data_IF_566869484783
#
_entry.id   IF_566869484783
#
_cell.length_a   1.000
_cell.length_b   1.000
_cell.length_c   1.000
_cell.angle_alpha   90.00
_cell.angle_beta   90.00
_cell.angle_gamma   90.00
#
_symmetry.space_group_name_H-M   'P 1'
#
loop_
_entity.id
_entity.type
_entity.pdbx_description
1 polymer ?
#
# COMPACT_ATOMS: atom_id res chain seq x y z
N UNK A 1 -24.47 7.30 4.12
CA UNK A 1 -23.17 8.34 3.73
C UNK A 1 -22.16 7.98 5.14
N UNK A 2 -20.89 7.82 4.63
CA UNK A 2 -19.67 7.48 5.53
C UNK A 2 -18.20 7.84 4.89
N UNK A 3 -18.64 8.86 4.36
CA UNK A 3 -17.60 9.76 3.10
C UNK A 3 -16.95 10.36 4.63
N UNK A 4 -15.52 10.66 4.25
CA UNK A 4 -14.40 11.32 5.08
C UNK A 4 -14.56 12.67 4.01
N UNK A 5 -13.81 13.84 5.04
CA UNK A 5 -13.15 15.08 4.30
C UNK A 5 -12.13 14.61 3.42
N UNK A 6 -11.51 13.80 3.89
CA UNK A 6 -10.65 13.12 2.59
C UNK A 6 -10.52 12.99 1.40
N UNK A 7 -11.60 11.87 1.01
CA UNK A 7 -12.59 11.42 0.18
C UNK A 7 -13.14 12.42 -0.62
N UNK A 8 -13.63 13.56 0.19
CA UNK A 8 -14.30 14.58 -0.57
C UNK A 8 -13.19 15.14 -1.57
N UNK A 9 -12.46 15.68 -0.62
CA UNK A 9 -11.31 16.20 -1.14
C UNK A 9 -10.50 15.96 -2.32
N UNK A 10 -10.37 14.52 -2.10
CA UNK A 10 -9.53 14.03 -3.19
C UNK A 10 -11.05 13.63 -4.53
N UNK A 11 -12.32 13.65 -4.20
CA UNK A 11 -12.96 13.86 -5.52
C UNK A 11 -12.99 14.76 -6.47
N UNK A 12 -12.43 15.88 -5.64
CA UNK A 12 -13.03 17.16 -6.57
C UNK A 12 -11.60 17.43 -7.21
N UNK A 13 -10.13 16.73 -6.89
CA UNK A 13 -9.21 16.39 -7.27
C UNK A 13 -7.82 18.03 -6.58
N UNK A 14 -8.36 18.26 -5.44
CA UNK A 14 -7.90 19.40 -4.49
C UNK A 14 -6.40 18.76 -3.92
N UNK A 15 -5.31 18.73 -4.60
CA UNK A 15 -4.08 18.23 -3.95
C UNK A 15 -3.74 19.30 -2.98
N UNK A 16 -3.83 20.17 -2.72
CA UNK A 16 -3.39 20.67 -1.41
C UNK A 16 -4.52 20.15 0.03
N UNK A 17 -5.65 20.64 -0.22
CA UNK A 17 -6.71 19.65 0.76
C UNK A 17 -6.24 18.42 1.19
N UNK A 18 -5.93 17.50 0.12
CA UNK A 18 -5.64 16.01 0.10
C UNK A 18 -4.18 15.97 1.09
N UNK A 19 -3.36 17.14 0.76
CA UNK A 19 -1.97 17.01 1.54
C UNK A 19 -2.28 17.35 3.18
N UNK A 20 -2.50 18.34 3.32
CA UNK A 20 -3.13 19.24 4.73
C UNK A 20 -4.18 17.94 5.28
N UNK A 21 -4.91 17.41 5.19
CA UNK A 21 -5.44 16.68 5.84
C UNK A 21 -4.73 15.56 5.99
N UNK A 22 -4.33 14.92 5.31
CA UNK A 22 -2.96 13.46 5.94
C UNK A 22 -2.34 14.13 6.26
N UNK A 23 -1.76 15.55 6.49
CA UNK A 23 -0.56 16.22 7.50
C UNK A 23 -1.12 16.07 9.06
N UNK A 24 -3.03 16.47 9.12
CA UNK A 24 -3.30 16.80 10.22
C UNK A 24 -3.88 15.42 11.22
N UNK A 25 -3.41 14.53 10.39
CA UNK A 25 -3.74 12.96 10.75
C UNK A 25 -5.13 12.44 9.76
N UNK A 26 -5.44 12.62 9.09
CA UNK A 26 -7.05 12.33 8.74
C UNK A 26 -6.38 10.70 8.19
N UNK A 27 -7.56 9.49 8.49
CA UNK A 27 -7.27 8.22 8.18
C UNK A 27 -7.28 7.88 6.51
N UNK A 28 -5.99 7.76 6.15
CA UNK A 28 -6.27 7.39 4.88
C UNK A 28 -6.65 6.01 3.90
N UNK A 29 -7.14 5.61 5.07
CA UNK A 29 -7.46 4.11 4.71
C UNK A 29 -9.12 3.82 5.33
N UNK A 30 -9.36 4.85 4.94
CA UNK A 30 -10.88 5.26 6.18
C UNK A 30 -11.81 4.70 4.66
N UNK A 31 -13.04 3.56 5.08
CA UNK A 31 -14.12 3.27 4.26
C UNK A 31 -15.16 4.00 4.29
N UNK A 32 -15.99 4.70 3.43
CA UNK A 32 -17.32 4.81 3.47
C UNK A 32 -18.59 3.59 3.48
N UNK A 33 -19.47 4.00 3.63
CA UNK A 33 -20.47 2.47 3.63
C UNK A 33 -20.51 1.66 2.08
N UNK A 34 -19.86 2.10 1.48
CA UNK A 34 -20.12 0.95 0.04
C UNK A 34 -18.17 0.32 0.29
N UNK A 35 -17.61 0.60 1.40
CA UNK A 35 -16.32 0.55 1.45
C UNK A 35 -15.59 0.92 0.67
N UNK A 36 -15.53 2.27 -0.23
CA UNK A 36 -15.04 3.11 -1.21
C UNK A 36 -14.08 3.90 -0.01
N UNK A 37 -12.68 3.29 -0.33
CA UNK A 37 -11.56 4.64 0.58
C UNK A 37 -11.53 6.00 -0.62
N UNK A 38 -10.55 6.91 -0.33
CA UNK A 38 -9.85 8.07 -0.86
C UNK A 38 -8.73 7.93 -1.92
N UNK A 39 -8.32 6.04 -1.87
CA UNK A 39 -7.11 5.80 -2.92
C UNK A 39 -8.57 5.21 -4.39
N UNK A 40 -9.45 4.72 -3.75
CA UNK A 40 -10.11 4.09 -4.71
C UNK A 40 -10.99 5.95 -5.80
N UNK A 41 -11.12 6.35 -5.14
CA UNK A 41 -11.85 7.73 -5.27
C UNK A 41 -10.94 8.80 -6.52
N UNK A 42 -9.67 8.71 -6.21
CA UNK A 42 -8.48 9.07 -6.80
C UNK A 42 -8.22 8.14 -7.75
N UNK A 43 -8.46 7.22 -8.13
CA UNK A 43 -8.22 6.34 -9.25
C UNK A 43 -9.31 6.28 -10.51
N UNK A 44 -10.57 6.12 -9.80
CA UNK A 44 -11.88 6.05 -10.45
C UNK A 44 -12.06 7.60 -11.32
N UNK A 45 -11.25 9.18 -10.61
CA UNK A 45 -11.16 10.51 -11.26
C UNK A 45 -10.20 10.61 -11.91
N UNK A 46 -9.33 9.76 -12.39
CA UNK A 46 -7.93 9.54 -12.90
C UNK A 46 -6.89 10.40 -12.46
N UNK A 47 -7.00 10.94 -11.08
CA UNK A 47 -6.05 11.70 -10.60
C UNK A 47 -4.49 11.63 -10.05
N UNK A 48 -3.67 11.19 -10.85
CA UNK A 48 -2.87 10.45 -11.09
C UNK A 48 -1.25 10.93 -10.06
N UNK A 49 -1.60 12.39 -9.72
CA UNK A 49 -0.87 13.26 -8.61
C UNK A 49 -1.37 12.93 -7.17
N UNK A 50 -2.84 12.58 -6.89
CA UNK A 50 -3.02 12.55 -5.84
C UNK A 50 -2.94 11.03 -5.29
N UNK A 51 -2.93 9.80 -6.49
CA UNK A 51 -2.22 8.61 -6.07
C UNK A 51 -1.33 8.62 -5.59
N UNK A 52 -0.72 9.44 -6.19
CA UNK A 52 1.16 9.26 -5.78
C UNK A 52 1.27 9.97 -4.62
N UNK A 53 0.17 10.95 -4.11
CA UNK A 53 0.46 11.44 -2.68
C UNK A 53 -0.21 10.28 -1.34
N UNK A 54 -1.46 9.58 -1.98
CA UNK A 54 -1.67 8.93 -1.21
C UNK A 54 -0.63 7.50 -1.18
N UNK A 55 -0.44 7.19 -1.75
CA UNK A 55 1.20 6.31 -1.47
C UNK A 55 2.08 6.88 -1.57
N UNK A 56 2.71 7.84 -0.91
CA UNK A 56 3.51 8.28 -0.24
C UNK A 56 3.31 8.13 1.09
N UNK A 57 1.96 7.99 1.22
CA UNK A 57 1.64 8.18 3.24
C UNK A 57 1.79 6.90 3.88
N UNK A 58 2.53 6.69 4.72
CA UNK A 58 3.10 5.57 5.10
C UNK A 58 2.44 4.35 5.24
N UNK A 59 0.87 4.84 5.81
CA UNK A 59 -0.02 3.81 6.54
C UNK A 59 -0.98 3.94 5.13
N UNK A 60 -0.63 3.96 3.96
CA UNK A 60 -1.48 3.80 3.04
C UNK A 60 -1.42 2.05 2.54
N UNK A 61 -2.86 1.96 2.48
CA UNK A 61 -2.59 0.37 1.72
C UNK A 61 -4.04 0.44 0.69
N UNK A 62 -3.18 0.29 -0.45
CA UNK A 62 -3.61 0.17 -2.25
C UNK A 62 -4.14 -1.22 -1.97
N UNK A 63 -4.39 -2.15 -1.24
CA UNK A 63 -4.99 -3.45 -1.25
C UNK A 63 -6.51 -3.42 -0.63
N UNK A 64 -6.94 -2.34 -0.25
CA UNK A 64 -8.34 -2.69 0.23
C UNK A 64 -9.44 -2.76 -0.75
N UNK A 65 -9.99 -3.35 -0.52
CA UNK A 65 -10.98 -3.93 -1.53
C UNK A 65 -12.68 -3.16 -1.43
N UNK A 66 -13.25 -2.55 -1.87
CA UNK A 66 -14.71 -1.89 -1.57
C UNK A 66 -16.20 -3.45 -1.43
N UNK A 67 -17.19 -2.95 -0.82
CA UNK A 67 -18.44 -4.00 -0.86
C UNK A 67 -18.66 -4.96 -2.19
N UNK A 68 -18.29 -4.70 -3.02
CA UNK A 68 -17.99 -5.97 -4.49
C UNK A 68 -16.78 -6.72 -4.68
N UNK A 69 -15.72 -6.31 -3.60
CA UNK A 69 -14.48 -6.60 -4.10
C UNK A 69 -13.62 -6.36 -4.92
N UNK A 70 -14.00 -4.62 -5.12
CA UNK A 70 -12.97 -4.00 -6.46
C UNK A 70 -11.77 -3.11 -5.84
N UNK A 71 -10.72 -3.76 -5.92
CA UNK A 71 -9.86 -2.84 -5.73
C UNK A 71 -9.46 -1.69 -6.26
N UNK A 72 -8.66 -0.60 -5.69
CA UNK A 72 -8.02 0.56 -6.59
C UNK A 72 -7.34 0.43 -7.85
N UNK A 73 -6.73 -0.45 -7.75
CA UNK A 73 -5.70 -1.12 -9.32
C UNK A 73 -7.57 -1.75 -10.43
N UNK A 74 -8.61 -2.43 -9.85
CA UNK A 74 -9.43 -2.62 -10.38
C UNK A 74 -9.94 -1.85 -11.23
N UNK A 75 -10.66 -0.67 -10.25
CA UNK A 75 -11.09 0.73 -10.55
C UNK A 75 -10.42 1.36 -11.33
N UNK A 76 -9.11 1.56 -10.98
CA UNK A 76 -8.06 2.36 -12.12
C UNK A 76 -8.22 1.91 -13.63
N UNK A 77 -8.30 0.11 -14.13
CA UNK A 77 -8.42 -0.19 -15.21
C UNK A 77 -9.86 -0.51 -16.00
N UNK A 78 -10.78 -0.80 -14.91
CA UNK A 78 -11.89 -0.11 -15.75
C UNK A 78 -12.55 1.01 -15.89
N UNK A 79 -12.09 2.09 -15.24
CA UNK A 79 -11.76 3.92 -15.93
C UNK A 79 -11.23 3.99 -16.47
N UNK A 80 -10.25 3.33 -17.12
CA UNK A 80 -9.13 3.20 -18.02
C UNK A 80 -7.96 4.25 -18.01
N UNK A 81 -7.66 4.90 -16.81
CA UNK A 81 -6.46 5.02 -16.01
C UNK A 81 -5.45 3.92 -16.19
N UNK A 82 -5.18 3.52 -17.09
CA UNK A 82 -3.84 2.93 -17.37
C UNK A 82 -2.58 3.22 -16.48
N UNK A 83 -2.41 4.34 -16.70
CA UNK A 83 -1.10 5.11 -16.16
C UNK A 83 -1.03 4.50 -14.60
N UNK A 84 -2.23 4.78 -14.27
CA UNK A 84 -2.45 4.77 -12.47
C UNK A 84 -2.54 3.25 -12.07
N UNK A 85 -2.90 2.38 -12.79
CA UNK A 85 -2.73 0.86 -12.62
C UNK A 85 -1.67 0.64 -12.70
N UNK A 86 -0.65 1.08 -13.54
CA UNK A 86 1.11 0.90 -13.85
C UNK A 86 1.53 1.04 -12.50
N UNK A 87 0.90 2.71 -11.89
CA UNK A 87 1.97 3.18 -10.65
C UNK A 87 1.51 1.80 -9.52
N UNK A 88 -0.06 1.52 -9.66
CA UNK A 88 -0.11 0.36 -8.16
C UNK A 88 0.29 -0.47 -8.45
N UNK A 89 0.26 -1.00 -9.57
CA UNK A 89 0.66 -2.50 -9.72
C UNK A 89 2.43 -2.18 -9.59
N UNK A 90 3.15 -1.51 -10.01
CA UNK A 90 4.69 -1.32 -9.57
C UNK A 90 4.80 -1.18 -8.15
N UNK A 91 4.10 -0.31 -7.41
CA UNK A 91 4.10 -0.27 -5.67
C UNK A 91 3.69 -1.38 -4.82
N UNK A 92 2.64 -2.31 -5.31
CA UNK A 92 2.44 -3.51 -4.72
C UNK A 92 3.21 -4.52 -5.20
N UNK A 93 4.10 -4.76 -6.35
CA UNK A 93 5.17 -5.68 -6.47
C UNK A 93 6.39 -5.44 -5.78
N UNK A 94 6.45 -3.92 -5.55
CA UNK A 94 7.84 -3.31 -4.40
C UNK A 94 7.19 -3.87 -3.38
N UNK A 95 6.40 -3.92 -2.68
CA UNK A 95 6.10 -4.04 -0.95
C UNK A 95 6.46 -5.70 -1.21
N UNK A 96 5.86 -6.58 -2.15
CA UNK A 96 6.03 -8.33 -2.08
C UNK A 96 7.63 -8.03 -2.25
N UNK A 97 8.44 -7.75 -2.93
CA UNK A 97 10.19 -8.10 -3.02
C UNK A 97 10.62 -8.01 -1.80
N UNK A 98 10.26 -6.94 -1.28
CA UNK A 98 11.49 -6.56 0.31
C UNK A 98 10.83 -7.56 1.27
N UNK A 99 9.43 -8.26 1.23
CA UNK A 99 8.95 -8.99 2.08
C UNK A 99 9.27 -10.66 1.92
N UNK A 100 10.32 -10.34 0.50
CA UNK A 100 10.78 -12.01 0.32
C UNK A 100 12.28 -12.19 0.75
N UNK A 101 12.55 -10.79 0.28
CA UNK A 101 14.07 -10.79 1.25
C UNK A 101 14.22 -10.38 2.59
N UNK A 102 13.85 -10.22 3.07
CA UNK A 102 13.18 -10.30 4.55
C UNK A 102 13.24 -11.53 5.26
N UNK A 103 12.74 -12.48 4.31
CA UNK A 103 12.20 -14.16 5.25
C UNK A 103 13.33 -14.70 4.48
N UNK A 104 14.62 -14.19 3.56
CA UNK A 104 15.53 -15.46 3.60
C UNK A 104 16.98 -15.21 4.26
N UNK A 105 16.93 -13.97 5.38
CA UNK A 105 17.94 -13.96 6.19
C UNK A 105 17.61 -14.86 7.68
N UNK A 106 16.66 -14.94 7.83
CA UNK A 106 16.43 -16.01 9.02
C UNK A 106 16.84 -17.46 9.48
N UNK A 107 17.14 -18.41 7.78
CA UNK A 107 17.31 -19.39 7.75
C UNK A 107 18.45 -20.27 7.69
N UNK A 108 19.23 -19.70 8.77
CA UNK A 108 21.05 -20.24 8.61
C UNK A 108 21.79 -19.98 9.99
N UNK A 109 21.20 -20.14 11.17
CA UNK A 109 22.42 -20.12 12.46
C UNK A 109 21.06 -21.13 13.61
N UNK A 110 20.74 -22.37 13.04
CA UNK A 110 20.37 -23.84 14.50
C UNK A 110 21.16 -24.64 13.70
N UNK A 111 22.43 -25.05 13.33
CA UNK A 111 22.91 -26.15 14.12
C UNK A 111 24.28 -26.30 14.79
N UNK A 112 23.80 -25.79 15.69
CA UNK A 112 25.18 -26.23 16.86
C UNK A 112 25.30 -27.36 17.42
N UNK A 113 26.24 -28.16 16.79
CA UNK A 113 26.54 -29.32 17.17
C UNK A 113 28.07 -30.03 17.44
N UNK A 114 28.66 -29.33 18.56
CA UNK A 114 30.22 -29.71 19.32
C UNK A 114 30.99 -29.94 18.74
N UNK A 115 32.43 -29.21 19.41
CA UNK A 115 33.36 -29.54 19.17
C UNK A 115 34.27 -30.84 19.34
N UNK A 116 34.59 -31.80 18.19
CA UNK A 116 35.85 -32.60 19.41
C UNK A 116 36.59 -32.60 19.65
N UNK A 117 37.30 -32.89 20.86
CA UNK A 117 38.61 -32.17 21.22
C UNK A 117 39.96 -33.27 20.61
N UNK A 118 40.89 -32.68 19.95
CA UNK A 118 41.99 -33.20 19.40
C UNK A 118 43.17 -34.47 20.79
N UNK A 119 43.47 -35.60 20.35
CA UNK A 119 44.21 -36.08 21.01
C UNK A 119 45.28 -36.02 21.42
N UNK A 120 46.02 -35.65 22.30
CA UNK A 120 47.17 -34.94 23.13
C UNK A 120 48.19 -36.76 22.78
N UNK A 121 49.40 -36.40 22.04
CA UNK A 121 50.29 -37.61 21.84
C UNK A 121 51.24 -37.36 22.85
N UNK A 122 51.84 -38.52 23.13
CA UNK A 122 52.28 -38.71 24.80
C UNK A 122 53.81 -38.14 24.77
#
# INVERSE_FOLDING_TARGET
DGQTALMLAVSQGRKEMVQMLLDVGANVNAQDNEGSTAMMCACEHGHTEIVKILLAHPDCDATIADNDNCTPLKIAMDAGHKDIGVLLYAHLNFKQTQVNLGLVRKKKVSSSSSPLPSPTFR
#
